data_IF_987680740846
#
_entry.id   IF_987680740846
#
_cell.length_a   1.000
_cell.length_b   1.000
_cell.length_c   1.000
_cell.angle_alpha   90.00
_cell.angle_beta   90.00
_cell.angle_gamma   90.00
#
_symmetry.space_group_name_H-M   'P 1'
#
loop_
_entity.id
_entity.type
_entity.pdbx_description
1 polymer ?
#
# COMPACT_ATOMS: atom_id res chain seq x y z
N UNK A 1 3.16 12.48 -13.92
CA UNK A 1 4.24 13.68 -13.76
C UNK A 1 5.41 13.60 -13.20
N UNK A 2 5.54 13.17 -12.05
CA UNK A 2 6.46 12.57 -11.38
C UNK A 2 7.71 11.90 -11.79
N UNK A 3 7.67 10.50 -12.60
CA UNK A 3 8.61 10.20 -12.89
C UNK A 3 9.23 10.82 -14.57
N UNK A 4 8.36 11.57 -14.98
CA UNK A 4 8.70 12.50 -16.53
C UNK A 4 9.50 13.33 -15.65
N UNK A 5 9.24 13.57 -14.89
CA UNK A 5 10.30 14.87 -14.13
C UNK A 5 11.50 14.34 -13.44
N UNK A 6 11.71 13.57 -13.03
CA UNK A 6 12.59 12.53 -12.40
C UNK A 6 13.54 12.17 -13.19
N UNK A 7 13.17 11.23 -14.40
CA UNK A 7 13.95 10.58 -15.39
C UNK A 7 14.21 11.18 -16.81
N UNK A 8 12.89 12.22 -17.17
CA UNK A 8 12.78 12.26 -18.57
C UNK A 8 12.31 11.16 -19.49
N UNK A 9 13.39 11.29 -20.65
CA UNK A 9 13.30 9.85 -21.39
C UNK A 9 13.79 8.80 -21.13
N UNK A 10 14.31 8.40 -19.57
CA UNK A 10 15.04 6.81 -19.48
C UNK A 10 14.08 6.51 -18.67
N UNK A 11 14.30 5.11 -18.87
CA UNK A 11 13.72 3.96 -17.95
C UNK A 11 13.43 4.16 -16.19
N UNK A 12 12.48 3.79 -16.15
CA UNK A 12 12.96 3.66 -14.63
C UNK A 12 13.91 2.48 -14.13
N UNK A 13 14.75 2.37 -13.50
CA UNK A 13 15.56 1.26 -12.74
C UNK A 13 15.66 1.50 -11.08
N UNK A 14 15.99 0.13 -10.63
CA UNK A 14 15.85 0.13 -9.36
C UNK A 14 16.53 1.25 -8.51
N UNK A 15 17.83 1.82 -8.81
CA UNK A 15 18.25 3.01 -8.11
C UNK A 15 17.09 4.61 -8.33
N UNK A 16 16.41 4.58 -8.82
CA UNK A 16 15.66 5.85 -9.28
C UNK A 16 14.14 5.49 -7.76
N UNK A 17 13.73 4.34 -7.53
CA UNK A 17 12.69 3.75 -6.93
C UNK A 17 12.55 4.80 -5.23
N UNK A 18 13.94 4.74 -4.95
CA UNK A 18 14.04 5.44 -3.74
C UNK A 18 13.20 7.09 -3.85
N UNK A 19 13.23 7.65 -4.86
CA UNK A 19 13.13 9.08 -5.42
C UNK A 19 11.69 9.44 -5.67
N UNK A 20 11.18 8.39 -6.11
CA UNK A 20 9.74 8.59 -6.20
C UNK A 20 8.22 8.02 -5.31
N UNK A 21 8.17 9.70 -4.54
CA UNK A 21 7.63 9.99 -3.46
C UNK A 21 6.37 9.84 -3.77
N UNK A 22 5.55 10.14 -4.79
CA UNK A 22 4.27 9.88 -5.03
C UNK A 22 3.95 8.28 -5.78
N UNK A 23 4.49 7.61 -6.37
CA UNK A 23 4.31 6.59 -6.67
C UNK A 23 4.35 5.23 -5.30
N UNK A 24 5.25 5.83 -4.44
CA UNK A 24 5.55 4.98 -3.04
C UNK A 24 4.34 5.41 -2.29
N UNK A 25 3.74 6.71 -2.56
CA UNK A 25 2.54 7.04 -1.75
C UNK A 25 0.76 6.50 -2.39
N UNK A 26 1.18 6.85 -3.65
CA UNK A 26 -0.24 5.98 -4.36
C UNK A 26 -0.07 4.13 -4.08
N UNK A 27 0.89 3.55 -4.29
CA UNK A 27 1.02 1.96 -3.65
C UNK A 27 0.62 1.99 -2.51
N UNK A 28 1.05 2.45 -1.30
CA UNK A 28 0.65 2.35 -0.02
C UNK A 28 -0.31 2.74 0.86
N UNK A 29 -1.39 3.82 -0.42
CA UNK A 29 -2.85 3.90 -0.05
C UNK A 29 -3.60 3.14 -0.89
N UNK A 30 -3.34 2.55 -1.96
CA UNK A 30 -3.27 1.76 -2.45
C UNK A 30 -3.86 0.30 -1.80
N UNK A 31 -2.60 -0.08 -1.35
CA UNK A 31 -2.32 -1.15 0.16
C UNK A 31 -3.38 -1.09 1.19
N UNK A 32 -3.53 -0.04 1.72
CA UNK A 32 -4.49 0.52 2.58
C UNK A 32 -5.99 0.48 2.36
N UNK A 33 -6.18 1.26 1.40
CA UNK A 33 -7.79 0.31 1.02
C UNK A 33 -8.39 -0.99 0.42
N UNK A 34 -7.35 -1.27 -0.15
CA UNK A 34 -7.01 -2.71 -1.34
C UNK A 34 -6.13 -3.71 -0.48
N UNK A 35 -5.92 -3.89 0.95
CA UNK A 35 -4.98 -4.96 1.10
C UNK A 35 -5.53 -6.31 0.57
N UNK A 36 -4.09 -6.67 -0.27
CA UNK A 36 -4.63 -8.68 -0.61
C UNK A 36 -4.58 -9.58 0.26
N UNK A 37 -4.66 -9.29 1.31
CA UNK A 37 -5.03 -9.82 2.67
C UNK A 37 -5.67 -9.23 3.27
N UNK A 38 -7.30 -9.20 3.21
CA UNK A 38 -8.13 -8.37 4.31
C UNK A 38 -8.23 -8.91 5.46
N UNK A 39 -8.07 -9.95 5.43
CA UNK A 39 -8.34 -11.03 7.01
C UNK A 39 -6.84 -11.37 6.90
N UNK A 40 -6.34 -11.65 7.96
CA UNK A 40 -4.79 -12.65 8.19
C UNK A 40 -5.49 -13.82 8.78
N UNK A 41 -4.88 -14.79 8.75
CA UNK A 41 -4.93 -15.93 8.94
C UNK A 41 -4.57 -16.27 10.74
N UNK A 42 -5.80 -16.60 11.24
CA UNK A 42 -6.18 -16.63 12.50
C UNK A 42 -4.75 -17.06 13.61
N UNK A 43 -4.62 -16.29 14.51
CA UNK A 43 -3.67 -16.74 15.47
C UNK A 43 -4.39 -17.85 16.28
N UNK A 44 -3.77 -18.48 17.03
CA UNK A 44 -4.51 -19.72 18.23
C UNK A 44 -3.91 -18.53 19.53
N UNK A 45 -5.02 -18.17 20.23
CA UNK A 45 -4.34 -17.91 22.28
C UNK A 45 -3.74 -19.32 22.04
N UNK A 46 -2.42 -19.51 22.95
CA UNK A 46 -1.78 -20.89 23.76
C UNK A 46 -1.92 -20.90 25.11
N UNK A 47 -3.14 -19.54 25.63
CA UNK A 47 -3.31 -19.77 26.99
C UNK A 47 -4.51 -18.97 27.29
N UNK A 48 -5.34 -18.93 27.96
CA UNK A 48 -6.23 -17.94 28.54
C UNK A 48 -5.35 -16.79 28.48
N UNK A 49 -5.81 -15.70 28.18
CA UNK A 49 -5.61 -14.34 28.24
C UNK A 49 -6.67 -13.22 28.26
N UNK A 50 -6.44 -12.23 28.38
CA UNK A 50 -7.34 -10.97 28.35
C UNK A 50 -6.83 -9.97 27.24
N UNK A 51 -7.82 -10.03 26.24
CA UNK A 51 -7.71 -9.31 24.99
C UNK A 51 -8.91 -7.66 25.32
N UNK A 52 -8.05 -6.62 25.75
CA UNK A 52 -8.13 -5.28 26.16
C UNK A 52 -9.99 -5.84 27.56
N UNK A 53 -10.70 -5.71 27.18
CA UNK A 53 -12.31 -6.38 28.17
C UNK A 53 -12.33 -7.76 27.91
N UNK A 54 -12.06 -8.61 27.33
CA UNK A 54 -12.24 -10.22 26.59
C UNK A 54 -11.80 -11.00 27.15
N UNK A 55 -11.99 -11.98 27.51
CA UNK A 55 -11.63 -12.90 28.15
C UNK A 55 -11.68 -13.84 26.53
N UNK A 56 -9.96 -14.14 26.54
CA UNK A 56 -10.19 -14.90 24.85
C UNK A 56 -9.58 -16.79 25.68
N UNK A 57 -10.01 -17.38 25.70
CA UNK A 57 -9.69 -18.97 26.48
C UNK A 57 -8.57 -19.29 25.43
N UNK A 58 -7.94 -20.30 26.28
CA UNK A 58 -7.16 -20.98 25.33
C UNK A 58 -7.90 -21.92 24.07
N UNK A 59 -7.06 -21.55 23.16
CA UNK A 59 -7.07 -22.28 21.54
C UNK A 59 -8.25 -21.22 21.21
N UNK A 60 -8.37 -20.36 21.45
CA UNK A 60 -9.33 -19.38 20.78
C UNK A 60 -8.80 -18.61 19.58
N UNK A 61 -9.36 -18.69 18.35
CA UNK A 61 -9.00 -17.92 17.16
C UNK A 61 -9.04 -16.67 16.97
N UNK A 62 -8.17 -16.25 16.81
CA UNK A 62 -8.24 -14.39 16.64
C UNK A 62 -7.55 -14.16 15.56
N UNK A 63 -8.79 -13.49 14.72
CA UNK A 63 -8.33 -12.75 13.04
C UNK A 63 -7.84 -11.20 13.26
N UNK A 64 -7.33 -11.17 12.73
CA UNK A 64 -7.18 -9.73 12.76
C UNK A 64 -7.24 -9.37 10.78
N UNK A 65 -7.75 -7.83 11.08
CA UNK A 65 -8.31 -7.51 9.49
C UNK A 65 -7.78 -6.58 9.60
N UNK A 66 -6.88 -6.56 8.24
CA UNK A 66 -6.32 -5.09 7.93
C UNK A 66 -7.24 -4.33 6.86
N UNK A 67 -8.48 -4.99 6.43
CA UNK A 67 -9.90 -4.50 5.86
C UNK A 67 -10.34 -3.54 6.59
N UNK A 68 -10.48 -4.03 7.92
CA UNK A 68 -11.20 -3.28 9.05
C UNK A 68 -10.19 -1.86 9.65
N UNK A 69 -9.20 -2.58 10.35
CA UNK A 69 -8.12 -1.70 10.53
C UNK A 69 -7.97 -0.39 10.04
N UNK A 70 -7.46 -0.61 8.49
CA UNK A 70 -7.50 0.29 7.66
C UNK A 70 -8.47 1.57 7.42
N UNK A 71 -9.52 0.83 7.13
CA UNK A 71 -10.99 1.72 7.23
C UNK A 71 -11.49 2.36 8.68
N UNK A 72 -10.48 1.86 9.96
CA UNK A 72 -11.33 2.47 10.92
C UNK A 72 -11.21 4.17 11.09
N UNK A 73 -12.75 4.48 11.21
CA UNK A 73 -12.67 6.41 11.28
C UNK A 73 -11.98 6.59 12.61
N UNK A 74 -11.95 6.02 13.83
CA UNK A 74 -10.80 6.81 15.19
C UNK A 74 -9.35 6.30 14.15
N UNK A 75 -9.04 5.98 13.71
CA UNK A 75 -7.63 5.66 13.54
C UNK A 75 -7.16 6.73 11.97
N UNK A 76 -8.74 6.62 11.08
CA UNK A 76 -8.37 7.13 9.50
C UNK A 76 -9.26 8.28 9.24
N UNK A 77 -8.94 9.23 8.97
CA UNK A 77 -9.41 10.87 8.43
C UNK A 77 -10.14 10.40 6.76
N UNK A 78 -11.65 10.57 6.84
CA UNK A 78 -12.35 10.11 5.39
C UNK A 78 -11.52 8.75 5.01
N UNK A 79 -11.42 7.61 5.62
CA UNK A 79 -11.02 6.56 5.64
C UNK A 79 -11.05 5.30 3.95
N UNK A 80 -12.20 5.80 3.33
CA UNK A 80 -12.75 5.48 2.36
C UNK A 80 -12.25 6.75 1.08
N UNK A 81 -11.86 7.54 0.90
CA UNK A 81 -11.54 8.34 0.42
C UNK A 81 -9.76 7.56 -0.11
N UNK A 82 -9.63 7.85 -1.57
CA UNK A 82 -8.36 7.42 -1.97
C UNK A 82 -7.30 8.54 -2.22
N UNK A 83 -6.65 8.99 -0.75
CA UNK A 83 -6.15 10.41 -1.11
C UNK A 83 -4.36 9.91 -0.63
N UNK A 84 -3.62 9.82 -1.58
CA UNK A 84 -1.56 9.24 -1.36
C UNK A 84 -1.18 10.63 -0.38
N UNK A 85 -1.90 11.35 -0.40
CA UNK A 85 -1.13 12.71 0.14
C UNK A 85 -1.38 12.50 1.47
N UNK A 86 -2.40 11.48 2.10
CA UNK A 86 -1.28 11.04 3.62
C UNK A 86 -0.43 10.23 4.19
N UNK A 87 0.41 9.73 3.51
CA UNK A 87 1.50 9.30 3.87
C UNK A 87 2.65 10.31 3.28
N UNK A 88 2.25 11.80 2.94
CA UNK A 88 3.22 13.10 3.27
C UNK A 88 3.94 13.18 5.15
N UNK A 89 4.94 13.23 4.67
CA UNK A 89 5.34 13.99 6.02
C UNK A 89 6.04 12.99 7.33
N UNK A 90 4.82 11.74 6.72
CA UNK A 90 4.74 10.32 7.64
C UNK A 90 3.39 9.62 8.05
N UNK A 91 3.31 9.06 9.14
CA UNK A 91 1.82 8.58 9.47
C UNK A 91 1.87 8.88 10.90
N UNK A 92 0.88 9.78 11.15
CA UNK A 92 0.78 10.26 12.72
C UNK A 92 -0.26 8.91 13.52
N UNK A 93 -0.50 8.11 12.49
CA UNK A 93 -1.44 7.34 12.98
C UNK A 93 -0.13 6.32 13.70
N UNK A 94 -1.05 5.55 14.87
CA UNK A 94 0.09 4.49 15.52
C UNK A 94 0.51 3.04 14.34
N UNK A 95 1.50 2.73 15.02
CA UNK A 95 2.34 1.86 13.76
C UNK A 95 1.34 0.45 13.87
N UNK A 96 0.46 -0.18 14.08
CA UNK A 96 -0.94 -1.14 14.09
C UNK A 96 -1.91 -0.51 12.97
N UNK A 97 -1.99 0.95 13.07
CA UNK A 97 -3.02 1.11 11.82
C UNK A 97 -3.12 0.98 10.42
N UNK A 98 -1.65 0.56 9.96
CA UNK A 98 -0.99 0.80 8.68
C UNK A 98 -0.63 -0.32 8.73
N UNK A 99 -1.05 -2.08 8.38
CA UNK A 99 -0.25 -3.33 8.43
C UNK A 99 -0.60 -4.09 7.30
N UNK A 100 -0.48 -3.47 6.15
CA UNK A 100 -0.82 -4.15 4.28
C UNK A 100 0.24 -5.68 4.19
N UNK A 101 1.13 -5.67 5.28
CA UNK A 101 2.06 -6.92 5.15
C UNK A 101 1.88 -8.08 6.32
N UNK A 102 1.11 -6.96 7.11
CA UNK A 102 0.88 -7.60 8.70
C UNK A 102 2.29 -6.97 9.60
N UNK A 103 2.29 -7.22 10.62
CA UNK A 103 3.29 -6.73 11.80
C UNK A 103 3.91 -7.78 12.75
N UNK A 104 4.78 -7.21 13.88
CA UNK A 104 5.55 -8.02 14.33
C UNK A 104 6.47 -9.68 13.79
N UNK A 105 6.70 -10.13 14.36
CA UNK A 105 7.66 -11.41 14.51
C UNK A 105 7.21 -12.63 12.91
N UNK A 106 5.82 -12.32 12.75
CA UNK A 106 5.76 -13.24 11.22
C UNK A 106 5.19 -12.29 10.15
N UNK A 107 5.84 -10.87 10.02
CA UNK A 107 5.20 -10.32 9.26
C UNK A 107 6.24 -10.38 8.14
N UNK A 108 5.25 -10.23 6.53
CA UNK A 108 5.60 -10.56 5.24
C UNK A 108 7.30 -10.30 5.20
N UNK A 109 8.28 -11.78 4.89
CA UNK A 109 9.15 -11.57 4.41
C UNK A 109 9.68 -10.51 2.92
N UNK A 110 8.43 -10.75 2.22
CA UNK A 110 8.31 -10.43 1.08
C UNK A 110 8.04 -8.90 0.54
N UNK A 111 8.21 -8.16 1.88
CA UNK A 111 7.26 -6.67 2.17
C UNK A 111 8.17 -5.67 1.45
N UNK A 112 9.39 -5.51 1.48
CA UNK A 112 10.31 -4.74 1.03
C UNK A 112 10.61 -4.88 -0.40
N UNK A 113 10.51 -6.50 -1.40
CA UNK A 113 10.68 -6.83 -2.45
C UNK A 113 9.51 -6.02 -2.89
N UNK A 114 8.30 -6.66 -2.02
CA UNK A 114 6.36 -6.06 -3.03
C UNK A 114 6.60 -4.74 -3.32
N UNK A 115 7.04 -3.76 -2.15
CA UNK A 115 7.13 -2.43 -2.23
C UNK A 115 8.25 -2.01 -3.60
N UNK A 116 9.56 -2.25 -4.19
CA UNK A 116 9.83 -2.02 -4.84
C UNK A 116 9.60 -2.72 -5.95
N UNK A 117 9.03 -3.28 -6.07
CA UNK A 117 8.81 -4.14 -7.39
C UNK A 117 7.35 -3.61 -8.06
N UNK A 118 6.32 -3.17 -7.06
CA UNK A 118 5.23 -2.54 -7.42
C UNK A 118 5.37 -1.38 -8.02
N UNK A 119 6.57 -0.48 -6.91
CA UNK A 119 6.77 0.59 -7.70
C UNK A 119 7.33 0.69 -8.72
N UNK A 120 8.55 -0.13 -9.03
CA UNK A 120 9.32 0.30 -10.17
C UNK A 120 8.13 -0.19 -11.16
N UNK A 121 7.09 -1.40 -11.37
CA UNK A 121 6.03 -1.56 -12.11
C UNK A 121 5.23 -0.71 -12.50
N UNK A 122 4.54 0.67 -11.48
CA UNK A 122 3.87 1.64 -11.82
C UNK A 122 4.47 2.76 -12.37
N UNK A 123 6.13 3.25 -11.71
CA UNK A 123 6.46 4.71 -12.63
C UNK A 123 6.86 3.77 -14.18
N UNK A 124 6.91 2.22 -14.49
CA UNK A 124 6.92 1.83 -15.78
C UNK A 124 5.88 2.35 -16.78
N UNK A 125 4.81 1.92 -15.82
CA UNK A 125 3.43 1.65 -16.60
C UNK A 125 2.99 3.00 -16.67
N UNK A 126 3.31 3.88 -15.99
CA UNK A 126 2.51 5.23 -15.94
C UNK A 126 3.23 6.04 -16.66
N UNK A 127 4.42 5.96 -16.54
CA UNK A 127 5.24 6.57 -17.95
C UNK A 127 4.71 6.33 -19.13
N UNK A 128 4.79 4.98 -19.60
CA UNK A 128 4.38 4.36 -20.86
C UNK A 128 3.05 4.79 -21.35
N UNK A 129 2.16 4.58 -20.82
CA UNK A 129 0.51 4.57 -21.07
C UNK A 129 -0.31 5.40 -20.47
N UNK A 130 -1.29 5.68 -20.67
CA UNK A 130 -2.31 6.56 -19.96
C UNK A 130 -3.54 5.43 -20.05
N UNK A 131 -3.91 5.40 -18.69
CA UNK A 131 -4.91 5.14 -18.29
C UNK A 131 -6.22 5.23 -17.95
N UNK A 132 -7.31 4.69 -18.25
CA UNK A 132 -8.91 4.89 -18.26
C UNK A 132 -9.38 3.78 -17.70
N UNK A 133 -11.01 4.19 -17.22
CA UNK A 133 -12.06 3.27 -17.14
C UNK A 133 -12.80 2.64 -18.37
N UNK A 134 -12.45 1.61 -18.77
CA UNK A 134 -12.59 0.97 -19.86
C UNK A 134 -14.45 0.58 -19.79
N UNK A 135 -14.87 -0.05 -21.25
CA UNK A 135 -16.66 0.10 -21.09
C UNK A 135 -17.37 -1.16 -19.86
N UNK A 136 -16.19 -1.83 -19.23
CA UNK A 136 -16.38 -2.87 -18.38
C UNK A 136 -17.34 -2.44 -16.77
N UNK A 137 -17.78 -3.08 -16.07
CA UNK A 137 -18.33 -2.65 -15.21
C UNK A 137 -17.21 -1.91 -14.30
N UNK A 138 -17.65 -1.28 -13.16
CA UNK A 138 -17.03 -0.59 -11.80
C UNK A 138 -16.70 -1.69 -11.45
N UNK A 139 -15.23 -1.70 -11.18
CA UNK A 139 -14.57 -3.19 -10.39
C UNK A 139 -15.19 -3.29 -9.04
N UNK A 140 -15.91 -4.40 -8.80
CA UNK A 140 -16.47 -5.13 -7.38
C UNK A 140 -14.97 -5.63 -6.63
N UNK A 141 -14.80 -4.68 -5.41
CA UNK A 141 -13.49 -6.14 -4.60
C UNK A 141 -14.14 -6.92 -3.67
N UNK A 142 -13.82 -8.41 -4.08
CA UNK A 142 -14.76 -9.53 -3.39
C UNK A 142 -13.09 -10.14 -2.67
N UNK A 143 -13.76 -10.72 -1.63
CA UNK A 143 -12.59 -11.55 -0.94
C UNK A 143 -12.78 -13.01 -1.24
N UNK A 144 -11.70 -13.70 -1.75
CA UNK A 144 -11.46 -15.02 -1.91
C UNK A 144 -10.15 -15.38 -1.00
N UNK A 145 -9.23 -16.06 -1.19
CA UNK A 145 -8.30 -15.99 -0.70
C UNK A 145 -7.22 -14.75 -0.57
N UNK A 146 -7.22 -13.59 -1.64
CA UNK A 146 -7.18 -12.50 -1.87
C UNK A 146 -8.64 -11.32 -2.21
N UNK A 147 -8.19 -10.69 -1.60
CA UNK A 147 -8.92 -8.77 -2.39
C UNK A 147 -8.47 -8.62 -3.78
N UNK A 148 -9.67 -9.11 -5.03
CA UNK A 148 -9.33 -8.59 -6.04
C UNK A 148 -10.79 -8.02 -6.79
N UNK A 149 -10.89 -7.52 -7.87
CA UNK A 149 -11.71 -7.41 -8.69
C UNK A 149 -12.96 -8.71 -9.07
N UNK A 150 -14.31 -8.90 -9.13
CA UNK A 150 -15.13 -9.73 -8.73
C UNK A 150 -15.26 -10.08 -10.28
N UNK A 151 -15.09 -9.24 -11.27
CA UNK A 151 -15.00 -10.03 -12.81
C UNK A 151 -13.94 -9.23 -14.14
N UNK A 152 -12.76 -8.87 -12.78
CA UNK A 152 -11.74 -8.01 -13.54
C UNK A 152 -11.96 -6.67 -13.31
N UNK A 153 -11.11 -6.22 -14.22
CA UNK A 153 -10.67 -4.73 -14.53
C UNK A 153 -11.12 -4.24 -15.88
N UNK A 154 -11.87 -3.57 -16.44
CA UNK A 154 -11.71 -3.04 -17.91
C UNK A 154 -11.23 -1.39 -17.79
N UNK A 155 -9.86 -1.26 -18.65
CA UNK A 155 -9.28 -0.82 -19.20
C UNK A 155 -8.87 -0.33 -20.33
N UNK A 156 -9.32 0.87 -20.83
CA UNK A 156 -8.59 1.52 -21.83
C UNK A 156 -7.30 2.37 -22.05
N UNK A 157 -6.20 1.68 -22.58
CA UNK A 157 -5.00 2.04 -22.33
C UNK A 157 -4.42 2.46 -24.16
N UNK A 158 -3.83 3.83 -24.03
CA UNK A 158 -3.07 4.52 -24.39
C UNK A 158 -1.48 4.75 -24.28
N UNK A 159 -0.73 4.35 -25.70
CA UNK A 159 0.31 4.38 -25.42
C UNK A 159 0.90 5.98 -25.26
N UNK A 160 1.80 6.75 -24.67
CA UNK A 160 1.83 7.80 -24.27
C UNK A 160 2.86 8.52 -25.16
N UNK A 161 2.95 9.86 -25.68
CA UNK A 161 4.00 10.68 -26.48
C UNK A 161 5.46 10.33 -25.78
N UNK A 162 6.40 10.11 -26.34
CA UNK A 162 7.96 10.18 -25.84
C UNK A 162 7.31 12.00 -25.04
N UNK A 163 8.46 12.41 -23.70
CA UNK A 163 8.55 13.54 -23.25
C UNK A 163 9.84 13.74 -23.98
N UNK A 164 10.06 14.83 -24.91
CA UNK A 164 11.25 15.16 -24.73
C UNK A 164 12.05 16.34 -23.92
N UNK A 165 13.35 15.53 -23.48
CA UNK A 165 14.28 15.87 -22.17
C UNK A 165 13.45 17.41 -21.63
N UNK A 166 13.48 16.73 -19.93
CA UNK A 166 13.19 17.52 -18.59
C UNK A 166 14.46 17.56 -18.35
N UNK A 167 15.22 18.21 -17.51
CA UNK A 167 16.14 18.54 -16.84
C UNK A 167 15.68 17.67 -15.28
N UNK A 168 16.70 16.67 -15.29
CA UNK A 168 17.21 16.00 -14.12
C UNK A 168 17.17 16.75 -12.57
N UNK A 169 16.11 16.48 -11.83
CA UNK A 169 16.63 17.42 -10.23
C UNK A 169 17.83 16.52 -9.90
N UNK A 170 18.76 17.08 -9.47
CA UNK A 170 19.71 16.22 -8.85
C UNK A 170 19.31 15.71 -7.29
N UNK A 171 20.36 14.88 -7.26
CA UNK A 171 19.91 13.67 -5.86
C UNK A 171 20.38 14.48 -4.57
N UNK A 172 19.44 14.50 -3.77
CA UNK A 172 19.55 14.66 -2.40
C UNK A 172 19.42 13.80 -1.83
N UNK A 173 20.32 13.60 -0.25
CA UNK A 173 19.94 12.24 0.64
C UNK A 173 19.26 12.11 0.75
N UNK A 174 18.51 10.49 1.49
CA UNK A 174 17.07 10.75 2.02
C UNK A 174 17.70 10.32 3.40
N UNK A 175 17.51 11.13 4.90
CA UNK A 175 17.64 10.48 5.96
C UNK A 175 16.31 9.77 6.32
N UNK A 176 17.21 8.61 6.90
CA UNK A 176 16.40 7.66 7.78
C UNK A 176 15.38 7.89 9.10
N UNK A 177 14.28 8.02 9.23
CA UNK A 177 13.54 8.01 10.21
C UNK A 177 13.65 7.03 10.65
N UNK A 178 13.78 7.15 12.60
CA UNK A 178 13.65 6.11 13.60
C UNK A 178 12.57 5.24 13.36
N UNK A 179 12.17 4.06 13.80
CA UNK A 179 10.51 3.60 13.26
C UNK A 179 10.09 3.77 15.14
N UNK A 180 8.98 4.50 15.09
CA UNK A 180 8.06 4.71 16.36
C UNK A 180 7.43 3.26 16.66
N UNK A 181 7.20 3.23 17.90
CA UNK A 181 7.01 1.64 18.56
C UNK A 181 5.40 1.68 18.95
N UNK A 182 4.70 0.68 18.78
CA UNK A 182 2.76 0.95 18.58
C UNK A 182 2.72 0.96 20.49
N UNK A 183 1.77 1.52 20.24
CA UNK A 183 1.35 1.52 21.77
C UNK A 183 0.10 0.72 22.14
N UNK A 184 -0.08 -0.40 21.50
CA UNK A 184 -0.62 -1.27 22.05
C UNK A 184 0.17 -3.02 22.22
N UNK A 185 1.23 -2.48 22.65
CA UNK A 185 2.12 -3.60 22.38
C UNK A 185 3.30 -3.33 23.60
#
# INVERSE_FOLDING_TARGET
>A
KETCDLLGDRQPEFKDIPRHKQIRNVFRETMRIYPPVGFLTVRKATSEQKLHKHDVPDGSPIVISPWLVHRHRQLWERPNEFDPDRFDGGLDQPPCAYIPFGQGPRICIGAAFAMQEAMLILATLTRRYRFEPGPGPDPEPTSRLTIRALDGISLRVWKRPQVKHVQVIPEQPMEAAAPARCPFH
#
